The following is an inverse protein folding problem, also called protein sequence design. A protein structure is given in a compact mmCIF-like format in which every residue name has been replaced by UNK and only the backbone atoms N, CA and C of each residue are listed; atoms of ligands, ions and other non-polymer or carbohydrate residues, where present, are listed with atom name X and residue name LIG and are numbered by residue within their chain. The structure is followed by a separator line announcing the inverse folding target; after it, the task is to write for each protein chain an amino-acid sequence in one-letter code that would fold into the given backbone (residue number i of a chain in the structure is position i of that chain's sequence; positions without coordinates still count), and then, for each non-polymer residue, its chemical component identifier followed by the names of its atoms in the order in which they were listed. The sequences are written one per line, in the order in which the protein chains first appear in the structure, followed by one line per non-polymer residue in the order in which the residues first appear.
data_IF_681734619721
#
_entry.id   IF_681734619721
#
_cell.length_a   1.000
_cell.length_b   1.000
_cell.length_c   1.000
_cell.angle_alpha   90.00
_cell.angle_beta   90.00
_cell.angle_gamma   90.00
#
_symmetry.space_group_name_H-M   'P 1'
#
loop_
_entity.id
_entity.type
_entity.pdbx_description
1 polymer ?
#
# COMPACT_ATOMS: atom_id res chain seq x y z
N UNK A 1 66.38 -14.63 20.91
CA UNK A 1 65.57 -14.06 19.93
C UNK A 1 64.98 -14.71 18.35
N UNK A 2 63.71 -14.70 19.09
CA UNK A 2 63.19 -15.24 17.73
C UNK A 2 62.94 -14.91 16.51
N UNK A 3 63.08 -15.20 15.24
CA UNK A 3 63.14 -14.34 13.96
C UNK A 3 61.65 -15.08 13.83
N UNK A 4 60.44 -14.66 13.99
CA UNK A 4 59.04 -14.94 13.88
C UNK A 4 59.35 -15.04 12.50
N UNK A 5 58.56 -16.06 11.77
CA UNK A 5 58.76 -16.38 10.06
C UNK A 5 57.74 -15.43 9.41
N UNK A 6 58.21 -13.78 8.86
CA UNK A 6 58.03 -13.04 8.46
C UNK A 6 56.61 -13.10 7.10
N UNK A 7 57.17 -14.08 6.51
CA UNK A 7 56.57 -14.41 5.44
C UNK A 7 55.19 -15.18 5.92
N UNK A 8 54.88 -15.75 7.13
CA UNK A 8 53.84 -16.84 7.13
C UNK A 8 52.81 -15.42 7.89
N UNK A 9 53.95 -15.50 8.57
CA UNK A 9 52.63 -13.80 9.24
C UNK A 9 52.25 -12.68 8.06
N UNK A 10 52.99 -12.46 7.31
CA UNK A 10 52.53 -11.54 5.58
C UNK A 10 50.93 -12.03 5.32
N UNK A 11 51.12 -13.66 4.64
CA UNK A 11 50.35 -14.91 4.12
C UNK A 11 48.93 -14.77 4.94
N UNK A 12 48.87 -14.23 6.61
CA UNK A 12 47.58 -14.43 7.55
C UNK A 12 47.30 -13.52 7.18
N UNK A 13 47.88 -12.27 6.92
CA UNK A 13 47.16 -10.85 7.14
C UNK A 13 46.92 -10.82 5.80
N UNK A 14 47.16 -11.22 4.37
CA UNK A 14 46.68 -11.20 2.96
C UNK A 14 45.66 -11.81 3.12
N UNK A 15 45.17 -13.29 3.93
CA UNK A 15 44.33 -13.97 3.82
C UNK A 15 43.28 -13.37 4.48
N UNK A 16 43.50 -12.48 5.50
CA UNK A 16 42.65 -12.02 6.39
C UNK A 16 42.07 -11.11 5.68
N UNK A 17 42.71 -10.31 4.83
CA UNK A 17 41.73 -9.20 4.23
C UNK A 17 41.05 -9.51 3.23
N UNK A 18 41.09 -10.70 2.30
CA UNK A 18 40.68 -11.36 1.70
C UNK A 18 39.27 -11.67 2.36
N UNK A 19 39.20 -12.48 3.01
CA UNK A 19 38.39 -12.86 4.03
C UNK A 19 37.28 -11.81 4.22
N UNK A 20 37.76 -10.33 4.24
CA UNK A 20 37.42 -9.34 5.21
C UNK A 20 36.41 -9.14 3.98
N UNK A 21 36.75 -8.82 2.57
CA UNK A 21 36.73 -8.30 1.77
C UNK A 21 35.52 -9.50 0.79
N UNK A 22 35.60 -10.41 0.79
CA UNK A 22 34.47 -11.52 0.79
C UNK A 22 33.54 -11.47 1.33
N UNK A 23 33.61 -11.20 2.62
CA UNK A 23 32.32 -11.38 3.62
C UNK A 23 31.47 -10.06 3.47
N UNK A 24 32.58 -8.92 3.11
CA UNK A 24 31.70 -7.36 3.05
C UNK A 24 30.83 -7.70 1.71
N UNK A 25 31.02 -8.04 0.84
CA UNK A 25 30.62 -8.14 -0.45
C UNK A 25 29.66 -9.04 -0.17
N UNK A 26 29.63 -10.46 0.18
CA UNK A 26 28.50 -11.19 1.42
C UNK A 26 27.62 -10.60 1.68
N UNK A 27 27.77 -9.34 2.99
CA UNK A 27 26.66 -9.05 3.21
C UNK A 27 25.97 -8.05 2.61
N UNK A 28 26.94 -6.56 1.38
CA UNK A 28 26.04 -6.25 0.79
C UNK A 28 25.04 -6.31 -0.10
N UNK A 29 25.56 -8.34 -0.98
CA UNK A 29 24.51 -8.84 -1.83
C UNK A 29 23.50 -9.34 -1.30
N UNK A 30 23.46 -9.71 0.18
CA UNK A 30 22.42 -10.47 1.32
C UNK A 30 21.55 -9.33 1.18
N UNK A 31 21.74 -8.27 1.72
CA UNK A 31 20.85 -6.51 1.87
C UNK A 31 20.13 -6.40 0.39
N UNK A 32 21.09 -6.25 -0.05
CA UNK A 32 20.43 -6.34 -1.57
C UNK A 32 19.13 -7.43 -1.82
N UNK A 33 19.20 -8.77 -1.91
CA UNK A 33 18.28 -9.74 -1.50
C UNK A 33 17.04 -9.64 -1.21
N UNK A 34 17.67 -9.03 0.34
CA UNK A 34 16.63 -8.82 1.44
C UNK A 34 15.45 -7.34 0.69
N UNK A 35 16.40 -6.59 0.49
CA UNK A 35 15.97 -5.14 -0.26
C UNK A 35 14.23 -5.72 -0.95
N UNK A 36 14.57 -6.56 -2.29
CA UNK A 36 14.16 -6.94 -2.89
C UNK A 36 13.05 -7.65 -3.10
N UNK A 37 13.34 -8.79 -1.76
CA UNK A 37 12.42 -9.49 -1.35
C UNK A 37 11.55 -8.66 -0.45
N UNK A 38 11.49 -7.51 -0.19
CA UNK A 38 10.51 -6.57 0.72
C UNK A 38 9.82 -6.01 -0.41
N UNK A 39 10.42 -5.56 -1.80
CA UNK A 39 9.57 -4.64 -2.84
C UNK A 39 8.70 -5.85 -3.09
N UNK A 40 9.00 -7.07 -3.48
CA UNK A 40 8.48 -8.33 -4.01
C UNK A 40 7.18 -8.35 -3.21
N UNK A 41 7.29 -8.30 -1.61
CA UNK A 41 6.38 -8.74 -0.97
C UNK A 41 5.41 -7.43 -1.15
N UNK A 42 5.76 -6.15 -0.66
CA UNK A 42 4.61 -5.50 -0.96
C UNK A 42 3.99 -5.52 -1.99
N UNK A 43 4.70 -5.57 -3.16
CA UNK A 43 4.03 -5.47 -4.52
C UNK A 43 2.65 -6.81 -4.67
N UNK A 44 3.12 -7.97 -4.31
CA UNK A 44 2.29 -9.45 -4.39
C UNK A 44 0.93 -8.79 -3.48
N UNK A 45 0.92 -8.13 -2.38
CA UNK A 45 0.09 -7.52 -1.62
C UNK A 45 -0.30 -6.14 -2.11
N UNK A 46 -0.70 -6.48 -3.56
CA UNK A 46 -1.46 -5.42 -4.30
C UNK A 46 -2.55 -4.91 -3.20
N UNK A 47 -2.81 -3.46 -3.45
CA UNK A 47 -3.80 -3.39 -1.95
C UNK A 47 -5.40 -3.40 -2.59
N UNK A 48 -5.40 -4.94 -2.47
CA UNK A 48 -6.69 -5.71 -2.83
C UNK A 48 -7.93 -5.21 -1.23
N UNK A 49 -6.98 -5.72 -0.33
CA UNK A 49 -7.65 -5.27 0.80
C UNK A 49 -8.31 -3.49 1.33
N UNK A 50 -7.18 -2.89 0.74
CA UNK A 50 -8.23 -1.66 0.82
C UNK A 50 -8.61 -1.12 -0.33
N UNK A 51 -9.04 -1.69 -1.37
CA UNK A 51 -9.70 -1.61 -2.51
C UNK A 51 -10.89 -1.95 -2.46
N UNK A 52 -10.98 -3.38 -1.46
CA UNK A 52 -12.34 -4.70 -1.42
C UNK A 52 -12.97 -2.92 0.34
N UNK A 53 -11.98 -2.95 0.98
CA UNK A 53 -12.49 -2.01 2.09
C UNK A 53 -13.23 -0.57 1.78
N UNK A 54 -13.00 -0.16 0.41
CA UNK A 54 -13.47 1.29 -0.15
C UNK A 54 -14.59 1.35 -0.82
N UNK A 55 -14.71 -0.18 -1.33
CA UNK A 55 -15.63 -0.85 -1.93
C UNK A 55 -17.04 -1.02 -1.21
N UNK A 56 -16.42 -1.60 0.42
CA UNK A 56 -17.45 -1.95 1.60
C UNK A 56 -18.18 -0.40 2.26
N UNK A 57 -16.78 0.79 2.24
CA UNK A 57 -17.36 2.06 2.63
C UNK A 57 -18.74 2.77 1.58
N UNK A 58 -17.94 2.43 0.33
CA UNK A 58 -18.64 2.45 -0.75
C UNK A 58 -20.81 2.47 -0.27
N UNK A 59 -20.53 1.03 -0.21
CA UNK A 59 -21.71 0.50 0.40
C UNK A 59 -22.64 0.98 1.05
N UNK A 60 -21.71 1.14 2.30
CA UNK A 60 -22.57 2.06 3.33
C UNK A 60 -22.85 3.11 3.18
N UNK A 61 -21.96 3.84 2.36
CA UNK A 61 -22.21 5.52 2.16
C UNK A 61 -23.40 5.32 0.84
N UNK A 62 -24.14 4.31 0.42
CA UNK A 62 -25.01 3.85 -0.08
C UNK A 62 -26.19 3.45 0.49
N UNK A 63 -26.62 3.40 1.57
CA UNK A 63 -27.98 3.49 2.28
C UNK A 63 -28.48 4.27 2.35
N UNK A 64 -29.80 3.78 1.93
CA UNK A 64 -30.99 4.64 1.24
C UNK A 64 -31.89 5.18 2.72
N UNK A 65 -31.33 4.37 3.64
CA UNK A 65 -32.30 5.12 4.83
C UNK A 65 -31.92 6.47 5.37
N UNK A 66 -30.54 6.88 5.06
CA UNK A 66 -29.96 8.21 5.49
C UNK A 66 -30.88 9.68 4.11
N UNK A 67 -31.22 9.07 3.17
CA UNK A 67 -31.41 9.81 2.31
C UNK A 67 -32.75 10.49 1.58
N UNK A 68 -33.04 11.00 2.30
CA UNK A 68 -34.81 11.55 1.76
C UNK A 68 -34.40 13.03 1.86
N UNK A 69 -33.32 13.63 2.38
CA UNK A 69 -33.27 15.33 1.82
C UNK A 69 -31.74 15.93 1.53
N UNK A 70 -31.75 15.88 -0.16
CA UNK A 70 -30.83 16.87 -0.94
C UNK A 70 -29.70 17.25 -0.30
N UNK A 71 -30.36 18.32 0.46
CA UNK A 71 -29.14 18.90 1.12
C UNK A 71 -27.97 18.10 2.63
N UNK A 72 -29.11 17.17 3.03
CA UNK A 72 -28.68 16.39 3.85
C UNK A 72 -27.44 15.03 3.26
N UNK A 73 -28.25 14.81 2.36
CA UNK A 73 -27.30 13.89 1.46
C UNK A 73 -25.85 14.50 0.89
N UNK A 74 -25.79 15.51 0.60
CA UNK A 74 -24.49 16.35 -0.07
C UNK A 74 -23.33 16.51 0.78
N UNK A 75 -24.03 17.25 1.87
CA UNK A 75 -23.08 17.07 3.36
C UNK A 75 -22.72 15.98 3.82
N UNK A 76 -23.55 14.87 3.75
CA UNK A 76 -22.85 13.39 3.97
C UNK A 76 -21.89 12.92 3.44
N UNK A 77 -22.38 12.78 2.06
CA UNK A 77 -21.23 12.35 0.98
C UNK A 77 -20.17 13.08 1.16
N UNK A 78 -20.21 14.73 0.57
CA UNK A 78 -18.68 15.46 1.28
C UNK A 78 -18.11 15.09 2.59
N UNK A 79 -18.53 14.99 3.86
CA UNK A 79 -17.76 14.48 4.67
C UNK A 79 -17.24 13.24 5.18
N UNK A 80 -18.44 11.87 4.22
CA UNK A 80 -17.59 10.80 4.00
C UNK A 80 -15.98 10.74 3.33
N UNK A 81 -16.50 11.50 2.39
CA UNK A 81 -15.19 11.20 0.90
C UNK A 81 -14.39 12.12 1.93
N UNK A 82 -14.16 12.82 2.58
CA UNK A 82 -12.91 13.68 3.60
C UNK A 82 -12.47 12.76 4.50
N UNK A 83 -13.59 12.02 5.23
CA UNK A 83 -13.12 10.96 6.28
C UNK A 83 -12.42 9.99 5.80
N UNK A 84 -12.74 9.53 4.39
CA UNK A 84 -11.90 8.41 3.82
C UNK A 84 -10.55 9.46 3.31
N UNK A 85 -10.80 10.00 2.83
CA UNK A 85 -9.24 11.04 2.65
C UNK A 85 -8.47 10.78 3.83
N UNK A 86 -8.71 11.82 4.50
CA UNK A 86 -7.51 11.75 5.90
C UNK A 86 -7.37 10.38 6.02
N UNK A 87 -8.26 9.32 6.35
CA UNK A 87 -8.14 7.82 6.82
C UNK A 87 -6.61 6.94 5.81
N UNK A 88 -7.30 7.38 4.68
CA UNK A 88 -6.02 6.84 3.37
C UNK A 88 -4.90 7.68 3.71
N UNK A 89 -4.89 9.29 3.62
CA UNK A 89 -3.61 9.82 3.85
C UNK A 89 -3.09 9.85 4.79
N UNK A 90 -3.08 9.11 6.11
CA UNK A 90 -2.44 8.65 7.33
C UNK A 90 -1.77 7.23 7.24
N UNK A 91 -2.14 6.51 6.06
CA UNK A 91 -1.37 5.63 5.53
C UNK A 91 -0.09 5.92 4.45
N UNK A 92 0.16 6.94 4.62
CA UNK A 92 0.86 7.28 3.13
C UNK A 92 0.23 7.09 1.50
N UNK A 93 -1.41 6.61 1.68
CA UNK A 93 -2.02 6.28 0.28
C UNK A 93 -3.03 7.14 0.04
N UNK A 94 -3.31 7.40 -1.03
CA UNK A 94 -4.98 8.38 -1.53
C UNK A 94 -6.09 7.14 -1.87
N UNK A 95 -7.10 7.92 -0.61
CA UNK A 95 -8.35 6.88 -1.65
C UNK A 95 -9.87 7.99 -1.70
N UNK A 96 -10.16 7.76 -2.27
CA UNK A 96 -11.36 8.55 -2.33
C UNK A 96 -12.98 7.37 -2.88
N UNK A 97 -13.85 8.14 -2.23
CA UNK A 97 -15.23 7.71 -2.93
C UNK A 97 -15.89 9.08 -3.33
N UNK A 98 -16.48 8.99 -4.55
CA UNK A 98 -17.16 9.91 -5.45
C UNK A 98 -18.63 9.44 -5.99
N UNK A 99 -19.66 10.15 -5.28
CA UNK A 99 -20.55 9.97 -5.21
C UNK A 99 -21.31 10.50 -6.76
N UNK A 100 -21.89 10.03 -8.05
CA UNK A 100 -22.30 10.87 -9.05
C UNK A 100 -23.56 10.57 -8.78
N UNK A 101 -24.52 11.55 -8.82
CA UNK A 101 -26.13 11.50 -8.74
C UNK A 101 -26.50 11.37 -10.19
N UNK A 102 -26.23 12.21 -10.38
CA UNK A 102 -26.95 12.30 -12.06
C UNK A 102 -26.92 11.03 -12.72
N UNK A 103 -25.98 10.29 -12.44
CA UNK A 103 -25.79 8.71 -13.00
C UNK A 103 -26.14 7.80 -12.36
N UNK A 104 -26.33 7.62 -10.96
CA UNK A 104 -26.29 6.85 -10.15
C UNK A 104 -25.69 5.83 -9.92
N UNK A 105 -23.83 6.24 -10.18
CA UNK A 105 -22.61 6.19 -9.91
C UNK A 105 -22.13 6.67 -8.93
N UNK A 106 -21.07 5.19 -8.41
CA UNK A 106 -19.94 5.49 -7.45
C UNK A 106 -18.82 4.90 -7.79
N UNK A 107 -17.97 6.25 -7.89
CA UNK A 107 -16.43 6.12 -7.82
C UNK A 107 -15.43 5.92 -7.04
N UNK A 108 -14.88 4.59 -7.22
CA UNK A 108 -13.75 4.66 -6.00
C UNK A 108 -12.50 4.56 -6.37
N UNK A 109 -11.68 5.41 -6.38
CA UNK A 109 -10.46 5.88 -6.48
C UNK A 109 -9.33 5.61 -5.24
N UNK A 110 -8.63 4.26 -5.52
CA UNK A 110 -7.33 4.30 -4.89
C UNK A 110 -5.92 4.34 -5.68
N UNK A 111 -5.43 5.23 -4.83
CA UNK A 111 -3.78 5.87 -5.67
C UNK A 111 -2.55 5.38 -4.27
N UNK A 112 -1.76 4.91 -4.69
CA UNK A 112 -0.42 4.82 -4.34
C UNK A 112 0.81 4.84 -5.09
N UNK A 113 2.09 4.82 -4.38
CA UNK A 113 3.27 5.41 -5.43
C UNK A 113 3.12 4.34 -6.33
N UNK A 114 3.00 3.16 -6.54
CA UNK A 114 2.74 2.02 -7.63
C UNK A 114 1.75 1.36 -8.11
N UNK A 115 0.21 1.61 -7.47
CA UNK A 115 -1.02 1.30 -7.93
C UNK A 115 -1.85 2.22 -7.90
N UNK A 116 -2.46 2.67 -9.31
CA UNK A 116 -3.63 3.78 -9.39
C UNK A 116 -4.83 2.73 -9.77
N UNK A 117 -6.19 2.88 -9.26
CA UNK A 117 -7.44 2.07 -9.44
C UNK A 117 -8.64 3.14 -9.07
N UNK A 118 -9.53 2.87 -10.42
CA UNK A 118 -10.31 3.73 -10.27
C UNK A 118 -11.21 2.98 -11.33
N UNK A 119 -12.64 2.43 -9.86
CA UNK A 119 -13.99 1.91 -10.59
C UNK A 119 -14.66 2.59 -10.65
N UNK A 120 -15.82 2.62 -11.48
CA UNK A 120 -17.07 2.97 -11.54
C UNK A 120 -18.09 2.10 -11.65
N UNK A 121 -19.01 2.14 -10.28
CA UNK A 121 -19.76 1.49 -9.99
C UNK A 121 -21.02 1.53 -10.05
N UNK A 122 -22.75 1.26 -10.16
CA UNK A 122 -23.43 1.51 -10.37
C UNK A 122 -24.03 1.07 -9.34
N UNK A 123 -25.05 1.93 -8.32
CA UNK A 123 -25.96 2.00 -7.27
C UNK A 123 -26.68 0.76 -7.01
N UNK A 124 -26.83 0.34 -8.03
CA UNK A 124 -28.19 -0.97 -7.81
C UNK A 124 -26.88 -2.10 -7.62
N UNK A 125 -25.92 -2.27 -8.26
CA UNK A 125 -25.46 -3.24 -7.89
C UNK A 125 -24.54 -3.52 -6.50
N UNK A 126 -24.52 -2.37 -5.73
CA UNK A 126 -23.81 -1.93 -4.50
C UNK A 126 -24.87 -1.90 -3.39
N UNK A 127 -25.63 -0.94 -3.30
CA UNK A 127 -26.61 -0.69 -2.56
C UNK A 127 -27.68 -1.97 -2.13
N UNK A 128 -27.65 -2.54 -3.18
CA UNK A 128 -28.92 -3.81 -3.26
C UNK A 128 -28.29 -4.83 -2.34
N UNK A 129 -27.18 -5.10 -2.08
CA UNK A 129 -26.59 -6.24 -1.15
C UNK A 129 -26.52 -6.15 -0.34
N UNK A 130 -27.65 -5.44 0.58
CA UNK A 130 -27.39 -5.21 1.90
C UNK A 130 -28.61 -4.49 2.43
N UNK A 131 -29.26 -4.53 1.45
CA UNK A 131 -30.97 -3.87 1.88
C UNK A 131 -31.95 -5.07 2.26
N UNK A 132 -31.44 -6.14 2.82
CA UNK A 132 -31.95 -7.33 2.81
C UNK A 132 -32.49 -7.53 4.00
#
# INVERSE_FOLDING_TARGET
MATMNEKGQMMILFTLFIATVIISVSVLHAQNILAGMETSRTMILSPKNEIYNLRDLASIACDTKIMDNYLYKLQYSQNVSNQIKLLYSQKGVYGDIIIVESEKKLIVNFFSSDVEYSEKLNFNDICGVYAK
#
